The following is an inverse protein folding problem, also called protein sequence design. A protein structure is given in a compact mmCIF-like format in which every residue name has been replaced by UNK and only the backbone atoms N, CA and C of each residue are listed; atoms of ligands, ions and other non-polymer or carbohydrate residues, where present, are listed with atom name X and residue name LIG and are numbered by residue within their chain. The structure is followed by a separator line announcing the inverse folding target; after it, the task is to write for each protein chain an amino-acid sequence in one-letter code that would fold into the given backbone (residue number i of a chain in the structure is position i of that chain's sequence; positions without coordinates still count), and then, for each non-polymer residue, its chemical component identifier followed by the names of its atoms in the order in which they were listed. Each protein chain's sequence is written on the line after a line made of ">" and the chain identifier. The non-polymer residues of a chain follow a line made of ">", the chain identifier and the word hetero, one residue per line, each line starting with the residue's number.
data_IF_600941817781
#
_entry.id   IF_600941817781
#
_cell.length_a   1.000
_cell.length_b   1.000
_cell.length_c   1.000
_cell.angle_alpha   90.00
_cell.angle_beta   90.00
_cell.angle_gamma   90.00
#
_symmetry.space_group_name_H-M   'P 1'
#
loop_
_entity.id
_entity.type
_entity.pdbx_description
1 polymer ?
#
# COMPACT_ATOMS: atom_id res chain seq x y z
N UNK A 1 -6.57 19.27 22.94
CA UNK A 1 -7.37 19.15 21.80
C UNK A 1 -7.55 18.10 21.03
N UNK A 2 -8.82 17.19 21.26
CA UNK A 2 -8.64 15.98 21.20
C UNK A 2 -9.15 15.70 19.54
N UNK A 3 -9.29 16.90 18.93
CA UNK A 3 -9.92 16.51 17.46
C UNK A 3 -8.21 16.26 16.52
N UNK A 4 -7.37 16.56 17.36
CA UNK A 4 -6.01 16.53 16.06
C UNK A 4 -5.30 15.19 16.31
N UNK A 5 -6.14 14.36 17.20
CA UNK A 5 -5.60 12.49 16.91
C UNK A 5 -5.96 12.42 16.18
N UNK A 6 -7.03 12.78 15.73
CA UNK A 6 -8.38 11.82 14.98
C UNK A 6 -8.10 12.39 13.63
N UNK A 7 -7.53 13.67 12.93
CA UNK A 7 -6.81 13.58 11.99
C UNK A 7 -5.60 14.72 12.13
N UNK A 8 -4.46 13.40 11.81
CA UNK A 8 -2.96 13.56 12.27
C UNK A 8 -2.41 13.98 10.63
N UNK A 9 -2.96 14.28 10.18
CA UNK A 9 -2.96 15.10 8.95
C UNK A 9 -1.87 16.17 8.61
N UNK A 10 -2.49 17.09 9.36
CA UNK A 10 -2.05 18.82 9.28
C UNK A 10 -0.60 18.84 10.34
N UNK A 11 -0.04 17.50 11.25
CA UNK A 11 0.89 18.32 11.52
C UNK A 11 2.06 17.01 11.41
N UNK A 12 2.54 16.57 10.57
CA UNK A 12 3.40 15.26 9.93
C UNK A 12 4.43 16.37 10.36
N UNK A 13 5.52 15.32 10.36
CA UNK A 13 6.84 15.12 10.81
C UNK A 13 7.71 14.26 9.65
N UNK A 14 8.78 14.10 9.13
CA UNK A 14 9.64 13.28 8.61
C UNK A 14 9.72 11.90 9.52
N UNK A 15 9.59 12.19 10.94
CA UNK A 15 9.59 11.11 11.72
C UNK A 15 8.23 10.47 11.66
N UNK A 16 7.23 10.91 11.66
CA UNK A 16 5.83 10.40 11.17
C UNK A 16 6.05 9.70 9.71
N UNK A 17 7.17 8.80 9.17
CA UNK A 17 7.28 8.44 8.10
C UNK A 17 8.15 7.12 8.10
N UNK A 18 8.76 6.99 9.16
CA UNK A 18 9.59 6.41 10.20
C UNK A 18 9.15 4.65 9.80
N UNK A 19 8.10 4.54 10.21
CA UNK A 19 7.08 3.14 10.78
C UNK A 19 6.65 2.36 9.28
N UNK A 20 7.37 2.75 8.51
CA UNK A 20 6.77 2.09 6.66
C UNK A 20 8.53 2.18 6.03
N UNK A 21 8.29 1.17 5.53
CA UNK A 21 10.19 1.20 4.79
C UNK A 21 10.28 2.45 4.23
N UNK A 22 11.38 2.99 4.66
CA UNK A 22 11.99 4.04 4.25
C UNK A 22 12.77 4.07 2.92
N UNK A 23 12.37 5.08 1.79
CA UNK A 23 12.43 4.94 0.64
C UNK A 23 13.95 4.95 0.52
N UNK A 24 14.82 4.74 -0.36
CA UNK A 24 15.90 4.44 -0.45
C UNK A 24 16.91 3.71 0.60
N UNK A 25 16.43 3.19 1.52
CA UNK A 25 17.11 2.11 2.71
C UNK A 25 17.11 0.43 1.93
N UNK A 26 16.46 0.17 1.18
CA UNK A 26 16.34 -0.64 0.53
C UNK A 26 17.90 -1.68 -0.04
N UNK A 27 18.33 -2.83 -0.06
CA UNK A 27 19.48 -3.48 -0.83
C UNK A 27 20.35 -3.43 -1.46
N UNK A 28 19.59 -2.16 -2.71
CA UNK A 28 20.00 -2.09 -3.77
C UNK A 28 20.74 -0.28 -3.40
N UNK A 29 20.64 0.31 -2.29
CA UNK A 29 21.21 1.47 -1.76
C UNK A 29 23.27 1.61 -1.73
N UNK A 30 23.21 0.04 -1.73
CA UNK A 30 24.41 -0.83 -1.68
C UNK A 30 25.67 -1.01 -2.72
N UNK A 31 24.55 -1.07 -3.68
CA UNK A 31 25.15 -1.38 -5.47
C UNK A 31 25.00 -0.33 -5.99
N UNK A 32 26.42 -0.02 -5.80
CA UNK A 32 27.36 1.32 -6.55
C UNK A 32 27.07 1.04 -7.68
N UNK A 33 26.59 0.13 -8.38
CA UNK A 33 26.69 -0.14 -10.34
C UNK A 33 25.03 0.76 -10.62
N UNK A 34 24.57 0.82 -10.04
CA UNK A 34 23.41 1.39 -9.92
C UNK A 34 22.84 2.35 -10.52
N UNK A 35 22.16 2.71 -11.57
CA UNK A 35 21.86 4.58 -11.72
C UNK A 35 21.00 4.81 -10.55
N UNK A 36 21.09 5.68 -10.67
CA UNK A 36 20.62 7.01 -9.50
C UNK A 36 19.35 6.68 -9.11
N UNK A 37 18.44 6.94 -10.13
CA UNK A 37 17.21 6.77 -10.73
C UNK A 37 16.53 5.43 -9.74
N UNK A 38 17.27 4.03 -9.94
CA UNK A 38 17.04 3.01 -9.75
C UNK A 38 17.86 3.04 -8.14
N UNK A 39 18.89 3.45 -7.71
CA UNK A 39 18.95 3.68 -6.37
C UNK A 39 17.95 4.34 -5.28
N UNK A 40 17.37 5.08 -5.77
CA UNK A 40 16.01 5.83 -5.39
C UNK A 40 14.57 5.05 -4.67
N UNK A 41 14.54 4.35 -6.00
CA UNK A 41 13.02 3.50 -6.09
C UNK A 41 13.50 2.28 -5.02
N UNK A 42 12.04 2.14 -4.46
CA UNK A 42 12.12 1.28 -3.42
C UNK A 42 10.50 0.53 -3.73
N UNK A 43 10.46 -0.82 -3.65
CA UNK A 43 9.36 -1.50 -4.60
C UNK A 43 8.70 -1.73 -2.90
N UNK A 44 9.28 -2.13 -1.75
CA UNK A 44 8.34 -2.29 -0.88
C UNK A 44 7.58 -1.33 -0.12
N UNK A 45 8.35 0.45 0.04
CA UNK A 45 7.80 1.55 -0.07
C UNK A 45 6.63 2.00 -0.72
N UNK A 46 6.89 1.76 -1.83
CA UNK A 46 5.80 1.73 -2.98
C UNK A 46 4.67 1.13 -2.72
N UNK A 47 4.34 0.00 -2.37
CA UNK A 47 3.55 -1.00 -2.39
C UNK A 47 2.71 -0.48 -1.11
N UNK A 48 2.99 0.28 0.07
CA UNK A 48 2.48 0.17 1.04
C UNK A 48 2.21 2.13 0.94
N UNK A 49 3.10 2.52 0.58
CA UNK A 49 2.76 4.26 0.00
C UNK A 49 1.60 4.15 -1.01
N UNK A 50 1.33 3.21 -1.96
CA UNK A 50 0.22 3.33 -2.91
C UNK A 50 -1.12 2.85 -2.71
N UNK A 51 -1.28 2.04 -1.44
CA UNK A 51 -2.09 1.15 -0.73
C UNK A 51 -3.46 1.58 -0.16
N UNK A 52 -3.04 3.33 0.54
CA UNK A 52 -4.08 3.55 1.27
C UNK A 52 -5.15 4.89 -0.24
N UNK A 53 -4.27 5.08 -1.09
CA UNK A 53 -5.02 6.00 -2.04
C UNK A 53 -5.94 4.67 -3.24
N UNK A 54 -5.21 3.41 -3.28
CA UNK A 54 -6.26 2.70 -4.23
C UNK A 54 -7.05 1.85 -3.29
N UNK A 55 -6.69 1.95 -1.65
CA UNK A 55 -8.07 1.70 -1.06
C UNK A 55 -9.11 2.70 -0.88
N UNK A 56 -9.15 3.89 -0.67
CA UNK A 56 -9.61 5.14 -0.80
C UNK A 56 -10.92 4.88 -2.41
N UNK A 57 -10.10 4.91 -3.48
CA UNK A 57 -10.67 5.05 -4.26
C UNK A 57 -11.53 3.69 -4.61
N UNK A 58 -11.48 2.46 -4.19
CA UNK A 58 -12.32 0.91 -3.92
C UNK A 58 -13.48 2.08 -2.86
N UNK A 59 -13.25 2.39 -1.95
CA UNK A 59 -14.34 2.61 -0.86
C UNK A 59 -15.25 3.33 -1.47
N UNK A 60 -14.70 4.63 -1.90
CA UNK A 60 -15.04 5.46 -2.68
C UNK A 60 -16.33 5.16 -3.87
N UNK A 61 -15.62 3.98 -4.60
CA UNK A 61 -16.30 3.47 -5.43
C UNK A 61 -17.72 2.65 -5.06
N UNK A 62 -17.29 1.44 -4.05
CA UNK A 62 -18.44 0.52 -3.34
C UNK A 62 -19.26 1.71 -2.62
N UNK A 63 -18.79 2.64 -1.84
CA UNK A 63 -20.27 3.35 -1.61
C UNK A 63 -20.83 3.89 -2.81
N UNK A 64 -20.36 4.55 -3.91
CA UNK A 64 -21.57 5.27 -4.68
C UNK A 64 -22.54 4.29 -5.18
N UNK A 65 -21.51 3.03 -5.40
CA UNK A 65 -22.69 1.67 -5.58
C UNK A 65 -23.54 1.13 -4.89
N UNK A 66 -23.46 1.30 -3.28
CA UNK A 66 -24.46 1.09 -2.29
C UNK A 66 -25.66 2.79 -2.54
N UNK A 67 -25.19 3.70 -2.92
CA UNK A 67 -26.00 4.75 -3.20
C UNK A 67 -27.23 4.68 -4.36
N UNK A 68 -26.31 3.93 -5.80
CA UNK A 68 -27.17 3.79 -6.91
C UNK A 68 -27.75 2.60 -6.97
N UNK A 69 -27.39 1.15 -6.36
CA UNK A 69 -28.24 -0.10 -6.05
C UNK A 69 -29.01 -0.67 -4.71
N UNK A 70 -28.48 0.50 -4.02
CA UNK A 70 -28.88 -0.08 -2.56
C UNK A 70 -28.15 -1.68 -1.78
N UNK A 71 -28.83 -2.14 -1.05
CA UNK A 71 -28.52 -3.69 -0.38
C UNK A 71 -27.87 -4.65 -1.73
N UNK A 72 -28.55 -4.78 -3.14
CA UNK A 72 -28.29 -5.49 -4.22
C UNK A 72 -26.88 -5.44 -4.34
N UNK A 73 -26.24 -4.98 -4.12
CA UNK A 73 -24.61 -4.57 -4.45
C UNK A 73 -23.93 -5.67 -2.98
N UNK A 74 -23.13 -6.45 -3.84
CA UNK A 74 -22.45 -7.68 -3.23
C UNK A 74 -21.46 -6.87 -2.42
N UNK A 75 -21.16 -7.06 -1.06
CA UNK A 75 -20.31 -6.51 0.07
C UNK A 75 -19.26 -7.12 -0.77
N UNK A 76 -18.54 -8.59 -1.06
CA UNK A 76 -17.72 -9.15 -1.64
C UNK A 76 -16.98 -8.42 -2.60
N UNK A 77 -15.93 -7.57 -2.32
CA UNK A 77 -15.12 -6.48 -3.62
C UNK A 77 -14.57 -7.57 -4.93
N UNK A 78 -14.40 -8.77 -4.67
CA UNK A 78 -14.41 -10.13 -5.65
C UNK A 78 -15.06 -10.21 -6.58
N UNK A 79 -16.53 -9.96 -6.06
CA UNK A 79 -17.92 -10.48 -6.47
C UNK A 79 -18.54 -8.68 -7.33
N UNK A 80 -17.82 -7.46 -6.97
CA UNK A 80 -18.43 -6.30 -7.45
C UNK A 80 -16.99 -5.84 -8.18
N UNK A 81 -17.17 -6.39 -9.73
CA UNK A 81 -16.94 -6.10 -11.41
C UNK A 81 -16.41 -4.63 -11.17
N UNK A 82 -17.16 -3.31 -10.75
CA UNK A 82 -17.03 -2.32 -11.07
C UNK A 82 -15.59 -1.76 -10.12
N UNK A 83 -15.82 -1.91 -8.52
CA UNK A 83 -15.46 -1.70 -7.28
C UNK A 83 -13.70 -2.05 -7.57
N UNK A 84 -13.75 -3.68 -8.04
CA UNK A 84 -12.21 -4.04 -8.97
C UNK A 84 -11.96 -3.49 -9.39
N UNK A 85 -12.48 -3.19 -11.01
CA UNK A 85 -12.07 -2.30 -11.74
C UNK A 85 -11.27 -0.94 -11.77
N UNK A 86 -12.27 -0.19 -10.53
CA UNK A 86 -11.69 0.90 -9.61
C UNK A 86 -10.54 0.72 -9.43
N UNK A 87 -10.24 -0.44 -8.15
CA UNK A 87 -9.17 -0.68 -7.86
C UNK A 87 -8.01 -1.19 -8.38
N UNK A 88 -7.86 -1.89 -9.89
CA UNK A 88 -7.26 -1.79 -11.10
C UNK A 88 -6.79 -1.06 -11.42
N UNK A 89 -7.53 0.02 -11.82
CA UNK A 89 -6.58 1.56 -12.59
C UNK A 89 -6.35 1.84 -11.80
N UNK A 90 -6.81 2.11 -10.15
CA UNK A 90 -5.98 3.24 -9.46
C UNK A 90 -4.85 2.55 -9.22
N UNK A 91 -4.49 1.36 -9.22
CA UNK A 91 -2.98 0.19 -9.12
C UNK A 91 -2.40 0.85 -9.89
N UNK A 92 -2.70 0.58 -11.44
CA UNK A 92 -1.61 1.09 -12.36
C UNK A 92 -1.95 2.65 -12.81
N UNK A 93 -2.10 3.08 -12.05
CA UNK A 93 -2.08 5.12 -11.71
C UNK A 93 -0.92 4.95 -10.63
N UNK A 94 -1.33 4.98 -9.21
CA UNK A 94 -0.68 5.39 -8.24
C UNK A 94 0.57 4.47 -7.98
N UNK A 95 1.09 3.36 -8.62
CA UNK A 95 2.40 2.73 -8.52
C UNK A 95 3.39 3.03 -9.18
N UNK A 96 2.73 3.43 -10.64
CA UNK A 96 4.26 4.23 -10.75
C UNK A 96 4.15 5.71 -10.56
N UNK A 97 3.13 6.42 -10.40
CA UNK A 97 3.41 7.91 -9.74
C UNK A 97 4.50 7.52 -8.52
N UNK A 98 3.57 6.96 -7.79
CA UNK A 98 4.98 6.80 -6.79
C UNK A 98 6.07 6.57 -6.80
N UNK A 99 6.52 5.50 -7.71
CA UNK A 99 7.75 5.38 -8.40
C UNK A 99 8.54 6.27 -8.51
N UNK A 100 7.67 7.19 -9.85
CA UNK A 100 8.24 7.91 -10.38
C UNK A 100 9.02 9.58 -9.66
N UNK A 101 7.58 9.49 -8.39
CA UNK A 101 8.20 10.76 -7.34
C UNK A 101 9.23 10.22 -6.62
N UNK A 102 9.31 9.18 -6.22
CA UNK A 102 10.35 8.08 -5.33
C UNK A 102 11.91 8.79 -6.14
N UNK A 103 11.73 8.16 -7.59
CA UNK A 103 13.00 8.28 -8.79
C UNK A 103 13.19 10.19 -9.06
N UNK A 104 12.51 10.78 -8.98
CA UNK A 104 12.52 11.99 -8.62
C UNK A 104 13.12 12.87 -7.82
N UNK A 105 13.19 12.41 -6.36
CA UNK A 105 13.77 12.22 -4.96
C UNK A 105 12.72 13.73 -4.87
N UNK A 106 11.03 13.64 -5.01
CA UNK A 106 10.28 14.45 -4.29
C UNK A 106 9.35 14.06 -3.11
N UNK A 107 9.32 14.51 -1.57
CA UNK A 107 8.84 14.11 -0.74
C UNK A 107 7.53 14.45 -0.51
N UNK A 108 7.22 13.39 -0.99
CA UNK A 108 5.47 13.03 -1.25
C UNK A 108 5.06 12.34 0.03
N UNK A 109 5.16 12.14 0.88
CA UNK A 109 5.04 11.17 2.21
C UNK A 109 4.30 12.19 2.73
N UNK A 110 4.42 13.37 3.17
CA UNK A 110 3.62 14.16 3.78
C UNK A 110 2.25 14.06 3.01
N UNK A 111 1.94 14.01 2.15
CA UNK A 111 0.37 13.72 1.47
C UNK A 111 -0.27 12.55 1.41
N UNK A 112 0.25 11.47 2.06
CA UNK A 112 -0.42 10.20 2.37
C UNK A 112 -1.44 10.20 3.54
N UNK A 113 -2.12 10.14 3.68
CA UNK A 113 -3.17 9.98 4.69
C UNK A 113 -2.36 8.68 5.80
N UNK A 114 -2.03 9.15 7.12
CA UNK A 114 -1.21 8.12 8.00
C UNK A 114 -2.14 8.27 9.53
N UNK A 115 -2.04 7.34 10.35
CA UNK A 115 -2.39 7.25 11.65
C UNK A 115 -1.26 6.93 12.34
N UNK A 116 -0.82 7.27 13.09
CA UNK A 116 0.43 6.73 14.09
C UNK A 116 0.66 6.50 15.42
N UNK A 117 1.39 5.32 16.14
CA UNK A 117 0.89 5.17 17.77
C UNK A 117 2.48 5.20 17.98
N UNK A 118 2.86 6.07 18.95
CA UNK A 118 4.15 5.89 19.72
C UNK A 118 5.01 4.01 19.73
N UNK A 119 4.58 3.45 19.89
CA UNK A 119 4.72 1.81 19.31
C UNK A 119 5.05 1.53 18.13
N UNK A 120 4.68 2.28 17.47
CA UNK A 120 5.04 1.58 15.74
C UNK A 120 6.53 2.49 15.25
N UNK A 121 6.75 3.53 16.22
CA UNK A 121 8.13 3.97 15.81
C UNK A 121 9.28 3.12 16.18
N UNK A 122 9.40 2.10 17.06
CA UNK A 122 10.68 1.06 17.81
C UNK A 122 10.93 0.16 16.87
N UNK A 123 9.64 -0.14 15.23
CA UNK A 123 10.35 -1.41 14.84
C UNK A 123 11.41 -1.20 13.91
N UNK A 124 11.81 -2.78 13.98
CA UNK A 124 12.87 -3.38 12.73
C UNK A 124 12.38 -2.88 11.46
N UNK A 125 12.79 -2.37 10.66
CA UNK A 125 13.09 -1.75 9.48
C UNK A 125 13.21 -2.70 8.35
N UNK A 126 13.99 -3.43 9.13
CA UNK A 126 14.58 -5.40 7.85
C UNK A 126 13.12 -6.20 8.01
N UNK A 127 12.94 -6.44 9.21
CA UNK A 127 11.84 -7.42 9.67
C UNK A 127 10.33 -6.67 8.96
N UNK A 128 10.08 -5.45 8.97
CA UNK A 128 8.97 -5.51 8.24
C UNK A 128 8.74 -5.30 6.80
N UNK A 129 10.26 -4.54 5.94
CA UNK A 129 10.42 -5.23 4.74
C UNK A 129 9.97 -7.08 4.46
N UNK A 130 10.89 -7.44 4.84
CA UNK A 130 10.65 -9.16 4.69
C UNK A 130 9.16 -9.67 4.73
N UNK A 131 8.14 -8.97 5.11
CA UNK A 131 7.17 -9.39 5.99
C UNK A 131 6.47 -8.65 4.58
N UNK A 132 6.75 -7.02 4.17
CA UNK A 132 5.88 -6.53 3.34
C UNK A 132 6.26 -8.36 1.84
N UNK A 133 7.71 -7.80 1.33
CA UNK A 133 7.90 -8.94 0.05
C UNK A 133 7.26 -10.06 0.09
N UNK A 134 7.12 -11.02 1.83
CA UNK A 134 6.69 -12.20 1.71
C UNK A 134 5.00 -12.02 1.16
N UNK A 135 4.45 -10.68 1.48
CA UNK A 135 3.30 -10.99 1.12
C UNK A 135 3.26 -10.40 0.19
N UNK A 136 3.83 -9.66 -0.59
CA UNK A 136 3.66 -9.18 -1.99
C UNK A 136 3.87 -10.46 -3.10
N UNK A 137 4.91 -11.31 -2.71
CA UNK A 137 5.22 -12.69 -3.32
C UNK A 137 3.86 -13.60 -2.73
N UNK A 138 3.29 -13.60 -2.32
CA UNK A 138 2.03 -14.33 -2.05
C UNK A 138 0.89 -13.49 -2.56
N UNK A 139 0.73 -12.08 -2.75
CA UNK A 139 -0.37 -11.52 -3.87
C UNK A 139 0.39 -11.61 -5.34
N UNK A 140 1.64 -12.16 -5.74
CA UNK A 140 2.03 -11.97 -7.00
C UNK A 140 1.39 -13.41 -7.15
N UNK A 141 1.64 -14.76 -6.08
CA UNK A 141 1.17 -16.28 -6.61
C UNK A 141 -0.14 -16.35 -7.08
N UNK A 142 -1.50 -15.53 -6.12
CA UNK A 142 -2.24 -15.69 -6.28
C UNK A 142 -2.97 -14.89 -7.30
N UNK A 143 -2.32 -13.74 -8.25
CA UNK A 143 -2.40 -13.50 -9.50
C UNK A 143 -2.05 -14.62 -10.44
N UNK A 144 -0.72 -15.18 -10.41
CA UNK A 144 -0.41 -15.75 -11.52
C UNK A 144 -1.55 -17.28 -11.38
N UNK A 145 -1.74 -17.48 -10.41
CA UNK A 145 -2.93 -18.60 -9.90
C UNK A 145 -3.96 -18.29 -10.66
N UNK A 146 -4.36 -17.12 -10.93
CA UNK A 146 -5.87 -16.33 -11.35
C UNK A 146 -5.40 -16.71 -12.67
N UNK A 147 -4.58 -15.93 -13.27
CA UNK A 147 -4.19 -15.94 -14.61
C UNK A 147 -4.07 -17.40 -15.56
N UNK A 148 -3.47 -18.33 -14.62
CA UNK A 148 -3.27 -19.49 -15.31
C UNK A 148 -4.74 -20.10 -15.31
N UNK A 149 -5.51 -20.70 -14.23
CA UNK A 149 -7.23 -20.75 -14.47
C UNK A 149 -8.02 -19.84 -14.69
N UNK A 150 -7.69 -18.64 -15.68
CA UNK A 150 -8.54 -18.06 -16.08
C UNK A 150 -9.84 -17.95 -15.03
N UNK A 151 -9.67 -17.64 -13.72
CA UNK A 151 -10.14 -17.15 -12.90
C UNK A 151 -10.48 -15.55 -12.72
N UNK A 152 -11.66 -15.25 -13.23
CA UNK A 152 -11.60 -13.49 -13.51
C UNK A 152 -10.50 -12.67 -14.53
N UNK A 153 -10.16 -13.79 -15.75
CA UNK A 153 -9.87 -12.81 -16.59
C UNK A 153 -10.43 -11.74 -17.21
N UNK A 154 -11.37 -11.03 -16.67
CA UNK A 154 -11.69 -9.57 -16.93
C UNK A 154 -11.02 -8.34 -16.11
N UNK A 155 -10.27 -9.10 -15.00
CA UNK A 155 -9.25 -8.09 -13.96
C UNK A 155 -8.45 -8.48 -13.73
N UNK A 156 -7.55 -8.27 -14.46
CA UNK A 156 -6.25 -8.12 -14.73
C UNK A 156 -5.61 -7.32 -13.71
N UNK A 157 -4.79 -7.49 -12.52
CA UNK A 157 -4.29 -6.51 -12.22
C UNK A 157 -3.00 -6.52 -11.10
N UNK A 158 -2.22 -6.55 -10.77
CA UNK A 158 -1.10 -6.58 -9.86
C UNK A 158 -1.29 -6.05 -8.44
N UNK A 159 -2.84 -5.68 -8.26
CA UNK A 159 -3.53 -5.37 -7.01
C UNK A 159 -2.88 -6.25 -6.23
N UNK A 160 -3.27 -7.64 -6.46
CA UNK A 160 -3.20 -8.38 -5.69
C UNK A 160 -1.04 -8.75 -4.63
N UNK A 161 -0.85 -8.16 -5.66
CA UNK A 161 0.78 -7.65 -5.23
C UNK A 161 0.53 -6.38 -3.81
N UNK A 162 0.34 -5.53 -4.45
CA UNK A 162 0.00 -4.38 -3.97
C UNK A 162 -0.74 -4.60 -2.15
N UNK A 163 -1.94 -5.48 -2.43
CA UNK A 163 -3.04 -5.44 -1.86
C UNK A 163 -2.35 -6.28 -0.65
N UNK A 164 -1.26 -7.80 -1.05
CA UNK A 164 -0.27 -8.41 -0.34
C UNK A 164 0.70 -7.95 0.55
N UNK A 165 1.37 -6.66 0.04
CA UNK A 165 2.47 -6.21 0.38
C UNK A 165 2.03 -5.22 1.32
N UNK A 166 1.01 -4.64 1.06
CA UNK A 166 0.31 -3.27 2.42
C UNK A 166 -0.49 -4.30 2.96
N UNK A 167 -0.72 -5.47 2.97
CA UNK A 167 -1.96 -6.34 4.25
C UNK A 167 -0.71 -6.97 4.59
N UNK A 168 0.14 -7.71 4.44
CA UNK A 168 1.45 -7.85 5.27
C UNK A 168 2.07 -6.83 6.29
N UNK A 169 2.00 -5.63 5.66
CA UNK A 169 2.71 -4.48 6.81
C UNK A 169 1.65 -4.14 7.72
N UNK A 170 0.30 -4.12 7.51
CA UNK A 170 -0.90 -3.66 8.29
C UNK A 170 -0.77 -4.21 9.41
N UNK A 171 -0.91 -6.06 9.23
CA UNK A 171 -1.12 -7.71 9.92
C UNK A 171 0.56 -7.22 10.64
N UNK A 172 1.56 -7.14 10.55
CA UNK A 172 2.71 -6.73 11.18
C UNK A 172 2.13 -5.06 12.13
N UNK A 173 1.67 -4.16 11.91
CA UNK A 173 1.23 -3.47 12.46
C UNK A 173 -0.05 -4.11 14.20
N UNK A 174 -1.13 -4.27 13.23
CA UNK A 174 -1.51 -4.16 14.14
C UNK A 174 -0.90 -6.04 15.48
N UNK A 175 -0.23 -6.49 15.11
CA UNK A 175 0.90 -7.51 15.66
C UNK A 175 1.16 -6.94 17.02
N UNK A 176 2.07 -5.83 16.67
CA UNK A 176 3.09 -4.93 17.45
C UNK A 176 2.26 -4.19 18.11
N UNK A 177 1.13 -3.42 17.59
CA UNK A 177 0.27 -2.88 18.59
C UNK A 177 -0.42 -3.77 19.54
N UNK A 178 -0.65 -4.61 19.19
CA UNK A 178 -1.51 -5.44 20.45
C UNK A 178 -0.36 -6.40 21.52
N UNK A 179 0.98 -6.28 20.90
CA UNK A 179 2.26 -7.16 21.68
C UNK A 179 2.91 -6.12 22.13
N UNK A 180 3.02 -5.39 21.89
CA UNK A 180 4.05 -4.26 22.59
C UNK A 180 3.67 -3.82 24.54
N UNK A 181 4.24 -4.80 24.93
CA UNK A 181 3.87 -4.35 26.40
C UNK A 181 4.42 -3.10 26.84
#
# INVERSE_FOLDING_TARGET
>A
MPFQSLLFWSSKTPLDNAWHPQIGRCPTQYTKNLPLVLQRTDAEATLVDAAPFIASIGALRYASQLFNFGFTVSANVFKNVRTLTALHTSTLLFVPMVLSLQAAGVEYRNFIPRWRTAAESTRDEEEVRRHVDAGAYLGGMAWVARLIMRVGVRYWAPIDVVLGGAGADVLHREYVRTHAF
#
